data_IF_156335129812
#
_entry.id   IF_156335129812
#
_cell.length_a   1.000
_cell.length_b   1.000
_cell.length_c   1.000
_cell.angle_alpha   90.00
_cell.angle_beta   90.00
_cell.angle_gamma   90.00
#
_symmetry.space_group_name_H-M   'P 1'
#
loop_
_entity.id
_entity.type
_entity.pdbx_description
1 polymer ?
#
# COMPACT_ATOMS: atom_id res chain seq x y z
N UNK A 1 -2.51 3.37 -22.91
CA UNK A 1 -2.94 4.87 -22.72
C UNK A 1 -1.91 4.93 -21.22
N UNK A 2 -1.24 6.26 -21.04
CA UNK A 2 -0.29 6.93 -19.92
C UNK A 2 -1.64 7.05 -19.13
N UNK A 3 -2.23 6.46 -17.90
CA UNK A 3 -3.21 6.31 -17.01
C UNK A 3 -2.31 7.40 -16.33
N UNK A 4 -2.52 8.81 -16.45
CA UNK A 4 -2.13 9.95 -15.88
C UNK A 4 -2.75 10.24 -14.36
N UNK A 5 -2.77 9.99 -13.25
CA UNK A 5 -3.88 10.28 -12.20
C UNK A 5 -4.38 12.24 -12.59
N UNK A 6 -5.43 12.05 -12.16
CA UNK A 6 -6.24 13.25 -12.39
C UNK A 6 -5.93 14.35 -11.31
N UNK A 7 -4.46 14.55 -10.78
CA UNK A 7 -4.00 15.34 -9.93
C UNK A 7 -4.94 16.64 -9.51
N UNK A 8 -5.16 17.52 -10.30
CA UNK A 8 -6.00 18.98 -10.64
C UNK A 8 -7.56 18.69 -9.93
N UNK A 9 -8.27 17.54 -9.78
CA UNK A 9 -9.69 17.06 -9.41
C UNK A 9 -9.56 16.38 -8.14
N UNK A 10 -9.94 16.45 -6.77
CA UNK A 10 -9.56 16.27 -5.73
C UNK A 10 -10.62 14.89 -6.16
N UNK A 11 -12.28 15.15 -6.71
CA UNK A 11 -13.29 13.90 -6.52
C UNK A 11 -12.74 13.24 -7.53
N UNK A 12 -12.05 13.38 -8.55
CA UNK A 12 -11.55 12.19 -9.82
C UNK A 12 -10.32 11.37 -9.19
N UNK A 13 -9.55 12.22 -8.68
CA UNK A 13 -8.32 11.42 -8.02
C UNK A 13 -8.55 10.55 -7.23
N UNK A 14 -9.99 10.61 -6.48
CA UNK A 14 -9.87 9.70 -5.49
C UNK A 14 -11.10 8.50 -6.25
N UNK A 15 -11.69 8.73 -6.89
CA UNK A 15 -12.26 7.61 -8.14
C UNK A 15 -11.01 6.83 -8.95
N UNK A 16 -10.32 7.67 -9.34
CA UNK A 16 -8.51 6.93 -10.02
C UNK A 16 -7.87 6.10 -8.95
N UNK A 17 -7.99 6.57 -7.48
CA UNK A 17 -7.10 5.98 -6.42
C UNK A 17 -8.15 4.43 -6.24
N UNK A 18 -9.07 4.27 -5.96
CA UNK A 18 -10.06 3.11 -5.60
C UNK A 18 -10.09 2.51 -6.64
N UNK A 19 -10.07 2.96 -7.97
CA UNK A 19 -10.33 2.17 -9.01
C UNK A 19 -8.65 1.73 -9.61
N UNK A 20 -7.43 2.12 -9.45
CA UNK A 20 -6.18 2.20 -9.50
C UNK A 20 -5.31 1.05 -8.67
N UNK A 21 -5.54 1.44 -7.69
CA UNK A 21 -4.71 1.09 -6.16
C UNK A 21 -5.65 -0.01 -5.33
N UNK A 22 -6.40 0.84 -4.88
CA UNK A 22 -7.23 0.03 -3.69
C UNK A 22 -7.83 -1.32 -4.73
N UNK A 23 -8.20 -1.30 -5.40
CA UNK A 23 -8.86 -2.98 -6.45
C UNK A 23 -7.34 -3.81 -6.73
N UNK A 24 -6.64 -2.98 -6.93
CA UNK A 24 -5.10 -3.81 -7.53
C UNK A 24 -4.87 -4.15 -6.33
N UNK A 25 -4.44 -3.53 -5.31
CA UNK A 25 -3.78 -4.32 -4.00
C UNK A 25 -4.90 -5.56 -3.28
N UNK A 26 -6.32 -5.26 -3.03
CA UNK A 26 -7.01 -6.76 -2.80
C UNK A 26 -6.90 -7.84 -3.84
N UNK A 27 -6.47 -7.41 -5.25
CA UNK A 27 -6.24 -8.66 -6.20
C UNK A 27 -4.52 -9.21 -6.06
N UNK A 28 -3.58 -7.86 -5.58
CA UNK A 28 -2.57 -8.45 -5.47
C UNK A 28 -1.85 -9.20 -4.68
N UNK A 29 -2.33 -8.46 -3.12
CA UNK A 29 -2.08 -9.34 -2.08
C UNK A 29 -2.59 -10.63 -1.26
N UNK A 30 -3.44 -11.32 -1.91
CA UNK A 30 -3.93 -12.76 -1.20
C UNK A 30 -2.82 -13.45 -1.78
N UNK A 31 -2.96 -13.72 -3.75
CA UNK A 31 -2.05 -14.91 -3.95
C UNK A 31 0.00 -14.50 -3.90
N UNK A 32 0.11 -13.35 -3.06
CA UNK A 32 1.75 -12.92 -2.82
C UNK A 32 1.45 -13.62 -1.33
N UNK A 33 0.93 -13.95 -0.51
CA UNK A 33 0.77 -14.22 0.44
C UNK A 33 0.58 -16.13 0.79
N UNK A 34 0.11 -16.66 -0.53
CA UNK A 34 -0.25 -17.80 -0.75
C UNK A 34 1.17 -18.21 -0.86
N UNK A 35 1.78 -17.38 -2.21
CA UNK A 35 3.28 -17.64 -3.03
C UNK A 35 4.04 -17.83 -1.56
N UNK A 36 4.01 -17.10 -0.53
CA UNK A 36 4.74 -16.82 0.72
C UNK A 36 4.91 -18.04 1.11
N UNK A 37 3.68 -18.49 1.39
CA UNK A 37 3.67 -19.31 2.45
C UNK A 37 3.65 -20.90 1.76
N UNK A 38 3.78 -20.77 0.45
CA UNK A 38 4.67 -22.24 -0.41
C UNK A 38 5.81 -22.16 -0.28
N UNK A 39 6.50 -21.00 -0.91
CA UNK A 39 7.83 -20.72 -0.83
C UNK A 39 8.64 -21.17 0.99
N UNK A 40 8.09 -20.65 2.19
CA UNK A 40 8.05 -20.82 3.33
C UNK A 40 8.19 -22.48 3.41
N UNK A 41 7.14 -23.13 3.46
CA UNK A 41 7.11 -24.41 3.60
C UNK A 41 8.04 -25.60 2.65
N UNK A 42 8.37 -25.02 1.43
CA UNK A 42 8.89 -26.18 0.44
C UNK A 42 10.70 -25.96 1.13
N UNK A 43 11.09 -24.18 0.78
CA UNK A 43 12.30 -24.15 1.43
C UNK A 43 12.80 -24.03 2.99
N UNK A 44 11.94 -25.10 3.69
CA UNK A 44 12.50 -24.73 5.15
C UNK A 44 13.33 -25.56 5.68
N UNK A 45 13.85 -24.62 6.19
CA UNK A 45 15.50 -24.89 6.75
C UNK A 45 16.71 -24.68 5.77
N UNK A 46 16.40 -24.11 4.46
CA UNK A 46 16.90 -23.16 3.70
C UNK A 46 17.87 -21.75 4.49
N UNK A 47 18.72 -21.15 4.45
CA UNK A 47 19.20 -19.91 5.31
C UNK A 47 18.64 -18.81 4.97
N UNK A 48 18.34 -18.47 3.73
CA UNK A 48 17.54 -17.96 2.44
C UNK A 48 16.36 -17.42 2.75
N UNK A 49 15.46 -18.49 3.13
CA UNK A 49 14.09 -18.37 3.53
C UNK A 49 13.39 -17.30 4.05
N UNK A 50 12.26 -16.69 3.38
CA UNK A 50 12.01 -15.26 3.87
C UNK A 50 10.83 -15.76 5.09
N UNK A 51 11.37 -16.50 6.21
CA UNK A 51 10.90 -17.04 7.34
C UNK A 51 9.82 -15.81 7.58
N UNK A 52 8.30 -15.99 7.95
CA UNK A 52 7.01 -15.11 8.18
C UNK A 52 6.97 -14.01 7.33
N UNK A 53 7.31 -14.40 6.55
CA UNK A 53 6.81 -13.36 5.26
C UNK A 53 5.55 -13.49 5.18
N UNK A 54 4.72 -14.63 4.66
CA UNK A 54 3.45 -15.06 5.12
C UNK A 54 2.22 -14.21 6.01
N UNK A 55 3.05 -14.50 7.22
CA UNK A 55 2.46 -13.95 8.49
C UNK A 55 2.07 -12.28 8.10
N UNK A 56 3.35 -11.48 7.84
CA UNK A 56 3.22 -10.48 6.88
C UNK A 56 2.05 -9.78 6.30
N UNK A 57 2.31 -10.52 5.02
CA UNK A 57 1.06 -10.18 4.34
C UNK A 57 -0.06 -10.68 4.64
N UNK A 58 -0.38 -11.76 5.65
CA UNK A 58 -1.84 -11.95 6.04
C UNK A 58 -2.30 -11.11 6.92
N UNK A 59 -1.34 -10.55 7.65
CA UNK A 59 -1.80 -8.99 8.38
C UNK A 59 -2.06 -8.26 7.54
N UNK A 60 -1.20 -7.52 6.81
CA UNK A 60 -1.19 -6.54 5.98
C UNK A 60 -2.65 -6.33 4.88
N UNK A 61 -2.96 -7.57 4.53
CA UNK A 61 -4.62 -7.74 4.32
C UNK A 61 -5.74 -7.09 5.07
N UNK A 62 -5.35 -7.91 6.16
CA UNK A 62 -6.79 -7.01 6.69
C UNK A 62 -6.26 -5.66 7.38
N UNK A 63 -5.29 -5.18 7.60
CA UNK A 63 -4.81 -3.74 8.05
C UNK A 63 -5.04 -2.81 6.67
N UNK A 64 -4.68 -3.38 5.60
CA UNK A 64 -4.87 -2.47 4.32
C UNK A 64 -6.58 -2.84 3.54
N UNK A 65 -7.49 -3.38 3.89
CA UNK A 65 -8.56 -3.58 4.02
C UNK A 65 -9.55 -2.87 4.82
N UNK A 66 -9.05 -2.49 6.07
CA UNK A 66 -9.71 -1.68 6.97
C UNK A 66 -9.51 -0.52 6.65
N UNK A 67 -8.00 0.00 6.30
CA UNK A 67 -7.39 0.92 5.93
C UNK A 67 -8.49 1.78 4.65
N UNK A 68 -8.48 1.22 3.39
CA UNK A 68 -9.55 1.46 2.38
C UNK A 68 -10.82 1.71 2.55
N UNK A 69 -11.25 1.06 3.75
CA UNK A 69 -12.37 0.89 3.72
C UNK A 69 -12.70 2.31 4.26
N UNK A 70 -11.68 2.81 5.66
CA UNK A 70 -12.29 4.05 6.26
C UNK A 70 -12.26 5.40 5.41
N UNK A 71 -11.66 5.17 3.97
CA UNK A 71 -11.27 6.11 2.50
C UNK A 71 -12.61 5.82 1.97
N UNK A 72 -13.00 4.87 1.15
CA UNK A 72 -13.82 3.99 0.46
C UNK A 72 -15.13 5.33 1.40
N UNK A 73 -15.65 4.76 2.48
CA UNK A 73 -16.66 4.53 3.25
C UNK A 73 -16.86 6.08 3.85
N UNK A 74 -15.77 7.21 3.94
CA UNK A 74 -15.81 8.00 4.95
C UNK A 74 -14.83 8.95 4.52
N UNK A 75 -14.04 8.87 4.38
CA UNK A 75 -13.00 10.62 3.75
C UNK A 75 -12.95 10.57 2.28
N UNK A 76 -12.94 9.61 1.29
CA UNK A 76 -13.79 10.15 -0.01
C UNK A 76 -15.15 10.46 -0.59
N UNK A 77 -15.86 10.05 0.21
CA UNK A 77 -16.77 10.51 0.13
C UNK A 77 -17.33 11.86 0.91
N UNK A 78 -16.69 12.41 1.80
CA UNK A 78 -16.24 14.06 2.24
C UNK A 78 -15.82 15.09 1.26
N UNK A 79 -14.01 14.35 0.87
CA UNK A 79 -13.42 15.03 -0.06
C UNK A 79 -14.54 15.21 -1.53
N UNK A 80 -15.10 14.36 -1.97
CA UNK A 80 -16.22 14.35 -3.23
C UNK A 80 -17.11 15.58 -2.96
N UNK A 81 -17.57 15.59 -1.86
CA UNK A 81 -18.41 17.48 -1.07
C UNK A 81 -18.06 18.03 -0.66
N UNK A 82 -16.60 18.78 -1.10
CA UNK A 82 -15.73 19.88 -1.07
C UNK A 82 -15.25 19.58 0.41
N UNK A 83 -15.48 18.54 0.94
CA UNK A 83 -14.76 18.63 2.42
C UNK A 83 -15.54 18.85 3.34
N UNK A 84 -14.98 19.86 4.86
CA UNK A 84 -15.65 20.13 5.66
C UNK A 84 -14.83 20.38 7.00
N UNK A 85 -15.69 21.12 8.17
CA UNK A 85 -14.77 21.10 9.13
C UNK A 85 -14.28 20.18 9.97
N UNK A 86 -13.46 19.76 10.56
CA UNK A 86 -13.06 18.62 11.12
C UNK A 86 -12.27 17.35 10.17
N UNK A 87 -12.25 17.91 8.62
CA UNK A 87 -11.75 16.67 7.80
C UNK A 87 -10.13 16.29 7.81
N UNK A 88 -9.48 17.31 8.62
CA UNK A 88 -7.88 16.87 9.17
C UNK A 88 -7.99 15.65 10.23
N UNK A 89 -9.14 15.65 10.83
CA UNK A 89 -9.16 14.50 11.58
C UNK A 89 -8.55 13.24 11.50
N UNK A 90 -9.84 12.84 9.97
CA UNK A 90 -9.48 11.12 9.28
C UNK A 90 -8.26 11.18 8.71
N UNK A 91 -8.18 11.78 8.07
CA UNK A 91 -6.82 12.51 7.13
C UNK A 91 -5.52 12.33 7.93
N UNK A 92 -5.04 12.37 9.24
CA UNK A 92 -4.13 12.44 10.38
C UNK A 92 -4.06 11.11 10.82
N UNK A 93 -5.45 10.19 10.58
CA UNK A 93 -5.47 8.38 11.15
C UNK A 93 -4.90 8.09 9.80
N UNK A 94 -5.37 8.45 8.64
CA UNK A 94 -4.80 7.63 7.16
C UNK A 94 -3.34 7.76 7.55
N UNK A 95 -2.76 9.00 7.75
CA UNK A 95 -1.17 9.05 7.87
C UNK A 95 -0.91 8.36 8.98
N UNK A 96 -1.44 7.84 9.30
CA UNK A 96 -1.21 7.12 10.75
C UNK A 96 -0.72 5.83 10.24
N UNK A 97 -1.68 5.38 9.52
CA UNK A 97 -2.07 3.79 8.70
C UNK A 97 -0.58 3.85 7.87
N UNK A 98 -0.64 5.05 7.18
CA UNK A 98 0.46 5.08 6.18
C UNK A 98 1.64 5.17 6.36
N UNK A 99 2.26 5.34 8.14
CA UNK A 99 2.95 5.11 8.30
C UNK A 99 3.62 3.77 9.24
N UNK A 100 2.38 3.09 9.25
CA UNK A 100 2.32 1.70 10.00
C UNK A 100 2.45 0.58 8.46
N UNK A 101 1.93 0.78 7.45
CA UNK A 101 2.67 0.24 6.20
C UNK A 101 3.92 0.16 5.16
N UNK A 102 4.37 1.79 5.91
CA UNK A 102 5.69 1.62 5.28
C UNK A 102 6.51 1.23 6.27
N UNK A 103 6.22 0.73 7.41
CA UNK A 103 6.90 -0.07 8.35
C UNK A 103 7.19 -1.97 8.04
N UNK A 104 5.87 -2.11 7.24
CA UNK A 104 5.42 -3.43 6.63
C UNK A 104 6.02 -3.78 5.88
N UNK A 105 6.09 -2.64 4.68
CA UNK A 105 7.21 -2.67 3.77
C UNK A 105 8.61 -3.17 4.20
N UNK A 106 9.16 -2.09 5.01
CA UNK A 106 10.39 -2.09 5.61
C UNK A 106 10.74 -4.12 5.84
N UNK A 107 9.80 -4.08 6.69
CA UNK A 107 10.24 -5.45 7.29
C UNK A 107 9.87 -6.19 6.55
N UNK A 108 9.18 -6.40 5.06
CA UNK A 108 9.04 -7.31 4.10
C UNK A 108 10.71 -7.22 3.15
N UNK A 109 10.99 -6.07 2.97
CA UNK A 109 12.60 -6.10 2.16
C UNK A 109 13.31 -6.69 3.52
N UNK A 110 13.04 -6.38 4.40
CA UNK A 110 14.12 -7.05 5.49
C UNK A 110 14.29 -8.48 5.33
N UNK A 111 13.05 -9.42 5.59
CA UNK A 111 12.56 -10.73 5.45
C UNK A 111 13.37 -11.56 4.10
N UNK A 112 13.15 -10.61 2.47
CA UNK A 112 13.21 -10.78 1.49
C UNK A 112 15.12 -10.03 1.18
N UNK A 113 15.57 -9.86 1.69
CA UNK A 113 16.96 -9.14 1.17
C UNK A 113 16.80 -8.29 0.41
N UNK A 114 16.16 -7.40 0.74
CA UNK A 114 15.90 -6.12 -0.57
C UNK A 114 15.36 -7.12 -1.72
N UNK A 115 14.39 -8.28 -1.81
CA UNK A 115 14.09 -8.64 -2.64
C UNK A 115 15.05 -9.38 -3.80
N UNK A 116 16.16 -9.87 -3.76
CA UNK A 116 17.23 -10.20 -3.85
C UNK A 116 16.92 -12.29 -3.84
N UNK A 117 16.96 -12.29 -4.88
CA UNK A 117 16.89 -13.40 -4.81
C UNK A 117 18.20 -14.64 -4.64
N UNK A 118 17.86 -15.67 -3.95
CA UNK A 118 18.85 -16.59 -3.62
C UNK A 118 19.44 -17.38 -4.66
N UNK A 119 20.50 -17.74 -4.54
CA UNK A 119 21.15 -19.14 -5.41
C UNK A 119 20.38 -20.48 -4.99
N UNK A 120 19.57 -21.27 -6.41
CA UNK A 120 18.65 -21.72 -6.58
C UNK A 120 17.30 -21.74 -6.18
N UNK A 121 16.73 -20.21 -6.00
CA UNK A 121 15.33 -19.91 -5.79
C UNK A 121 14.12 -20.51 -6.86
N UNK A 122 13.06 -21.12 -6.30
CA UNK A 122 12.42 -21.92 -7.70
C UNK A 122 11.84 -20.83 -8.22
N UNK A 123 10.69 -21.10 -9.40
CA UNK A 123 9.88 -20.10 -10.28
C UNK A 123 8.49 -19.52 -8.97
N UNK A 124 8.38 -20.25 -8.47
CA UNK A 124 7.41 -19.40 -7.19
C UNK A 124 8.15 -18.72 -6.31
N UNK A 125 9.09 -18.71 -5.98
CA UNK A 125 10.13 -17.41 -5.49
C UNK A 125 10.10 -16.25 -6.61
N UNK A 126 10.46 -16.29 -7.56
CA UNK A 126 10.89 -15.26 -8.61
C UNK A 126 9.90 -14.64 -8.25
N UNK A 127 8.53 -15.51 -8.32
CA UNK A 127 7.43 -14.84 -8.80
C UNK A 127 6.97 -14.13 -7.75
N UNK A 128 7.28 -14.75 -6.77
CA UNK A 128 6.81 -13.84 -5.52
C UNK A 128 7.33 -12.77 -5.34
N UNK A 129 8.59 -12.60 -5.89
CA UNK A 129 9.52 -11.36 -5.24
C UNK A 129 9.33 -9.77 -6.69
N UNK A 130 8.63 -10.72 -7.71
CA UNK A 130 8.29 -9.48 -8.85
C UNK A 130 7.25 -9.11 -8.35
N UNK A 131 5.81 -9.96 -8.03
CA UNK A 131 4.95 -9.67 -7.28
C UNK A 131 5.06 -8.76 -6.21
N UNK A 132 5.89 -8.64 -5.46
CA UNK A 132 5.86 -7.89 -4.19
C UNK A 132 6.79 -6.64 -4.76
N UNK A 133 7.54 -6.31 -5.48
CA UNK A 133 8.08 -5.11 -6.53
C UNK A 133 6.91 -4.33 -6.64
N UNK A 134 6.08 -5.13 -7.70
CA UNK A 134 5.00 -4.46 -7.93
C UNK A 134 4.10 -3.88 -7.16
N UNK A 135 3.31 -4.56 -6.45
CA UNK A 135 2.99 -3.92 -5.08
C UNK A 135 3.20 -3.38 -4.43
N UNK A 136 4.61 -3.11 -3.68
CA UNK A 136 5.85 -2.06 -3.09
C UNK A 136 5.35 -0.77 -4.31
N UNK A 137 5.62 -0.77 -5.29
CA UNK A 137 5.83 0.30 -6.25
C UNK A 137 3.96 0.83 -6.47
N UNK A 138 3.01 -0.13 -6.46
CA UNK A 138 1.70 0.37 -6.31
C UNK A 138 1.48 1.12 -5.07
N UNK A 139 1.85 0.54 -3.88
CA UNK A 139 1.35 1.41 -2.79
C UNK A 139 2.30 2.70 -1.99
N UNK A 140 3.34 2.37 -2.99
CA UNK A 140 4.54 3.63 -2.31
C UNK A 140 3.34 5.26 -3.51
N UNK A 141 3.32 5.06 -4.42
CA UNK A 141 3.05 5.70 -5.37
C UNK A 141 1.17 5.74 -5.14
N UNK A 142 0.23 5.09 -4.79
CA UNK A 142 -0.86 4.95 -3.88
C UNK A 142 -0.38 6.22 -2.47
N UNK A 143 -0.08 5.74 -1.30
CA UNK A 143 0.51 6.85 -0.60
C UNK A 143 0.81 7.75 -0.47
N UNK A 144 1.82 8.27 -1.43
CA UNK A 144 2.31 9.67 -2.34
C UNK A 144 1.51 10.49 -3.16
N UNK A 145 0.64 9.82 -3.41
CA UNK A 145 -0.98 10.33 -4.48
C UNK A 145 -2.11 11.08 -3.43
N UNK A 146 -2.00 10.91 -2.58
CA UNK A 146 -2.82 10.76 -1.12
C UNK A 146 -1.81 11.66 -0.28
N UNK A 147 -0.93 11.18 0.10
CA UNK A 147 -0.16 12.20 1.45
C UNK A 147 0.66 13.52 0.66
N UNK A 148 1.03 13.63 -0.52
CA UNK A 148 1.54 14.53 -1.12
C UNK A 148 0.56 15.35 -2.46
N UNK A 149 -0.63 15.12 -2.36
CA UNK A 149 -1.36 15.68 -3.19
C UNK A 149 -2.70 15.59 -3.06
N UNK A 150 -3.40 15.11 -2.51
CA UNK A 150 -4.71 14.63 -2.17
C UNK A 150 -4.72 15.37 -0.94
N UNK A 151 -4.40 14.95 0.18
CA UNK A 151 -4.58 15.78 1.57
C UNK A 151 -4.40 16.99 1.42
N UNK A 152 -3.11 17.46 1.15
CA UNK A 152 -3.00 18.81 1.37
C UNK A 152 -4.14 20.23 1.16
N UNK A 153 -4.74 19.31 -0.40
CA UNK A 153 -5.53 20.17 -0.74
C UNK A 153 -6.73 20.73 0.68
N UNK A 154 -6.95 20.10 1.92
CA UNK A 154 -8.08 19.95 2.40
C UNK A 154 -7.77 20.21 3.98
N UNK A 155 -6.40 20.36 4.14
CA UNK A 155 -5.57 20.28 5.76
C UNK A 155 -5.49 22.06 5.15
N UNK A 156 -5.35 23.20 6.40
CA UNK A 156 -4.55 23.92 6.24
C UNK A 156 -3.43 24.20 5.75
N UNK A 157 -3.56 25.27 4.52
CA UNK A 157 -1.95 25.61 4.04
C UNK A 157 -0.82 26.22 5.05
N UNK A 158 -0.37 25.87 5.67
CA UNK A 158 0.98 25.82 6.25
C UNK A 158 1.38 27.72 5.75
N UNK A 159 0.75 28.68 6.24
CA UNK A 159 1.51 29.64 6.28
C UNK A 159 2.57 30.09 7.28
N UNK A 160 4.01 29.41 6.74
CA UNK A 160 5.46 29.61 7.47
C UNK A 160 5.34 31.23 7.08
N UNK A 161 5.76 31.65 7.94
CA UNK A 161 6.18 32.86 7.56
C UNK A 161 6.95 33.76 6.96
N UNK A 162 6.79 34.60 6.92
CA UNK A 162 7.98 35.61 6.08
C UNK A 162 9.02 35.78 7.17
#
# INVERSE_FOLDING_TARGET
MTDTAPIHDAAELTRHIEARYHQRHREQLPPLAEMAAKVEAVHLGDDDVPEGLSDILRRLIGEMEVHMKKEELILFPAIRRGGGPGIENPIAVMRADHDNHDREVAEIRRLTHDLTLPEGACRTWAALYEGLAEFIADLNEHIRLENEVLFPQFEPKDTAHV
#
